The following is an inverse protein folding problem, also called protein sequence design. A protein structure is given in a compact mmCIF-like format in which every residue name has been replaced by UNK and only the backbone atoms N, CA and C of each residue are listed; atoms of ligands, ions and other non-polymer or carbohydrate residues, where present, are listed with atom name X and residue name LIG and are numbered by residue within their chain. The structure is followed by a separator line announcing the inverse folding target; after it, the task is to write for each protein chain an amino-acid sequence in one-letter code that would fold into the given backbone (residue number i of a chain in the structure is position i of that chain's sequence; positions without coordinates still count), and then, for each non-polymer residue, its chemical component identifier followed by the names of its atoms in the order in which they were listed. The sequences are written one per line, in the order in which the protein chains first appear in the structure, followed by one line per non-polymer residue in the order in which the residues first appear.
data_IF_897351038809
#
_entry.id   IF_897351038809
#
_cell.length_a   1.000
_cell.length_b   1.000
_cell.length_c   1.000
_cell.angle_alpha   90.00
_cell.angle_beta   90.00
_cell.angle_gamma   90.00
#
_symmetry.space_group_name_H-M   'P 1'
#
loop_
_entity.id
_entity.type
_entity.pdbx_description
1 polymer ?
#
# COMPACT_ATOMS: atom_id res chain seq x y z
N UNK A 1 -27.02 -7.65 -11.22
CA UNK A 1 -25.80 -7.29 -10.35
C UNK A 1 -25.73 -6.02 -10.88
N UNK A 2 -26.39 -4.79 -10.35
CA UNK A 2 -25.54 -3.25 -10.70
C UNK A 2 -26.16 -2.38 -9.83
N UNK A 3 -26.80 -3.03 -8.69
CA UNK A 3 -27.44 -1.88 -7.40
C UNK A 3 -26.49 -2.12 -6.91
N UNK A 4 -25.65 -2.50 -5.77
CA UNK A 4 -24.76 -1.86 -4.71
C UNK A 4 -23.56 -0.93 -4.87
N UNK A 5 -23.20 -0.33 -6.04
CA UNK A 5 -22.40 0.59 -6.30
C UNK A 5 -22.93 1.86 -6.12
N UNK A 6 -24.65 1.82 -5.93
CA UNK A 6 -25.51 2.78 -5.69
C UNK A 6 -25.63 3.57 -4.59
N UNK A 7 -25.12 2.30 -3.15
CA UNK A 7 -24.94 2.82 -2.38
C UNK A 7 -23.94 3.12 -1.39
N UNK A 8 -23.07 3.00 -1.42
CA UNK A 8 -21.76 3.19 -1.20
C UNK A 8 -21.27 4.65 -1.64
N UNK A 9 -21.46 5.24 -2.54
CA UNK A 9 -21.33 6.33 -2.72
C UNK A 9 -21.85 7.60 -1.91
N UNK A 10 -22.92 7.35 -1.05
CA UNK A 10 -23.54 8.66 -0.14
C UNK A 10 -22.79 8.95 0.91
N UNK A 11 -21.93 7.76 1.64
CA UNK A 11 -21.09 8.40 2.77
C UNK A 11 -19.65 8.39 2.48
N UNK A 12 -19.31 9.11 1.19
CA UNK A 12 -17.96 9.70 0.41
C UNK A 12 -17.54 11.30 1.15
N UNK A 13 -17.16 11.57 1.49
CA UNK A 13 -16.94 13.20 1.85
C UNK A 13 -16.18 13.63 0.54
N UNK A 14 -15.38 12.92 -0.20
CA UNK A 14 -15.14 13.47 -1.63
C UNK A 14 -15.09 11.57 -2.41
N UNK A 15 -14.79 12.46 -3.80
CA UNK A 15 -14.32 11.02 -4.86
C UNK A 15 -14.27 11.74 -5.77
N UNK A 16 -12.53 11.45 -6.54
CA UNK A 16 -12.23 11.51 -7.80
C UNK A 16 -11.52 10.44 -8.42
N UNK A 17 -12.27 11.22 -9.77
CA UNK A 17 -11.91 9.21 -11.29
C UNK A 17 -10.53 9.64 -12.02
N UNK A 18 -9.66 9.29 -11.62
CA UNK A 18 -8.59 9.70 -13.20
C UNK A 18 -9.00 8.25 -14.37
N UNK A 19 -8.61 8.92 -15.36
CA UNK A 19 -8.87 7.36 -15.99
C UNK A 19 -7.02 7.57 -16.85
N UNK A 20 -6.85 6.26 -16.88
CA UNK A 20 -5.33 6.23 -17.44
C UNK A 20 -5.14 5.10 -18.66
N UNK A 21 -5.94 5.38 -20.06
CA UNK A 21 -6.22 3.97 -20.99
C UNK A 21 -7.10 3.02 -20.55
N UNK A 22 -6.29 2.07 -19.89
CA UNK A 22 -6.94 0.20 -19.54
C UNK A 22 -7.16 0.45 -18.02
N UNK A 23 -6.32 1.54 -17.36
CA UNK A 23 -6.85 1.56 -15.93
C UNK A 23 -7.41 2.73 -15.62
N UNK A 24 -8.66 2.44 -14.64
CA UNK A 24 -9.10 3.78 -14.13
C UNK A 24 -8.93 4.09 -12.51
N UNK A 25 -8.49 4.80 -11.72
CA UNK A 25 -8.08 5.38 -10.32
C UNK A 25 -8.90 5.87 -10.11
N UNK A 26 -9.76 5.27 -8.61
CA UNK A 26 -10.72 5.73 -7.72
C UNK A 26 -9.92 6.35 -6.80
N UNK A 27 -10.49 7.40 -5.62
CA UNK A 27 -9.72 8.13 -4.89
C UNK A 27 -10.70 8.95 -4.07
N UNK A 28 -11.49 7.55 -3.22
CA UNK A 28 -12.82 8.12 -2.15
C UNK A 28 -12.17 8.38 -1.14
N UNK A 29 -12.35 9.59 -0.23
CA UNK A 29 -12.21 9.74 1.29
C UNK A 29 -13.81 9.41 2.09
N UNK A 30 -13.76 8.87 3.16
CA UNK A 30 -14.38 8.21 3.43
C UNK A 30 -14.52 8.67 5.12
N UNK A 31 -15.23 8.72 6.03
CA UNK A 31 -15.49 8.95 7.58
C UNK A 31 -15.77 7.62 8.19
N UNK A 32 -14.72 7.77 9.12
CA UNK A 32 -15.76 6.34 10.18
C UNK A 32 -16.55 7.02 11.15
N UNK A 33 -17.38 5.96 12.22
CA UNK A 33 -18.44 6.35 13.12
C UNK A 33 -17.85 7.46 14.02
N UNK A 34 -16.70 7.77 13.74
CA UNK A 34 -15.55 8.49 14.93
C UNK A 34 -15.70 9.79 14.38
N UNK A 35 -16.05 9.89 12.97
CA UNK A 35 -15.66 10.76 12.28
C UNK A 35 -14.19 11.30 11.72
N UNK A 36 -12.93 10.04 12.30
CA UNK A 36 -12.01 9.85 11.66
C UNK A 36 -12.00 9.92 10.02
N UNK A 37 -11.32 10.34 9.27
CA UNK A 37 -10.98 10.24 7.64
C UNK A 37 -10.29 9.25 7.29
N UNK A 38 -10.44 8.59 5.93
CA UNK A 38 -9.61 7.77 5.78
C UNK A 38 -9.67 7.56 3.84
N UNK A 39 -8.66 7.26 3.64
CA UNK A 39 -8.66 7.51 2.12
C UNK A 39 -8.60 5.64 1.87
N UNK A 40 -9.75 5.99 0.50
CA UNK A 40 -9.22 4.35 0.26
C UNK A 40 -9.13 4.80 -1.89
N UNK A 41 -8.22 3.98 -2.15
CA UNK A 41 -7.72 3.97 -3.12
C UNK A 41 -8.00 2.69 -4.15
N UNK A 42 -8.64 2.98 -4.93
CA UNK A 42 -9.12 2.04 -5.99
C UNK A 42 -8.72 1.92 -7.31
N UNK A 43 -7.94 0.71 -8.21
CA UNK A 43 -7.46 0.76 -9.37
C UNK A 43 -7.99 -0.24 -9.56
N UNK A 44 -9.50 0.23 -10.96
CA UNK A 44 -9.85 -0.94 -11.56
C UNK A 44 -8.93 -0.87 -12.95
N UNK A 45 -8.63 -2.16 -13.60
CA UNK A 45 -7.99 -2.50 -14.58
C UNK A 45 -8.43 -3.13 -15.55
N UNK A 46 -9.20 -2.81 -16.96
CA UNK A 46 -9.45 -4.27 -17.63
C UNK A 46 -8.87 -4.82 -18.53
N UNK A 47 -9.18 -6.29 -17.83
CA UNK A 47 -8.18 -7.21 -18.63
C UNK A 47 -9.19 -8.17 -20.01
N UNK A 48 -8.69 -8.97 -19.86
CA UNK A 48 -9.12 -10.01 -21.17
C UNK A 48 -9.33 -11.52 -20.59
N UNK A 49 -9.69 -12.10 -20.53
CA UNK A 49 -9.65 -13.98 -20.28
C UNK A 49 -9.54 -14.31 -21.63
N UNK A 50 -8.62 -15.30 -22.47
CA UNK A 50 -9.08 -15.84 -22.84
C UNK A 50 -10.00 -17.04 -23.02
N UNK A 51 -9.31 -18.13 -22.29
CA UNK A 51 -10.59 -19.12 -21.71
C UNK A 51 -11.66 -18.77 -21.69
N UNK A 52 -12.21 -17.46 -21.51
CA UNK A 52 -13.62 -17.26 -21.47
C UNK A 52 -14.32 -16.38 -22.62
N UNK A 53 -13.45 -16.00 -23.14
CA UNK A 53 -13.14 -14.89 -24.23
C UNK A 53 -14.18 -13.53 -23.92
N UNK A 54 -13.74 -12.95 -22.69
CA UNK A 54 -14.60 -12.22 -22.39
C UNK A 54 -13.72 -11.22 -21.71
N UNK A 55 -14.46 -9.72 -21.40
CA UNK A 55 -13.34 -8.87 -21.01
C UNK A 55 -14.10 -8.75 -19.11
N UNK A 56 -13.01 -8.53 -18.39
CA UNK A 56 -13.48 -8.39 -16.69
C UNK A 56 -12.33 -7.79 -16.60
N UNK A 57 -12.72 -6.80 -14.80
CA UNK A 57 -12.36 -5.44 -14.65
C UNK A 57 -11.72 -6.74 -13.29
N UNK A 58 -10.40 -6.27 -12.79
CA UNK A 58 -9.41 -6.49 -12.25
C UNK A 58 -9.42 -5.39 -11.09
N UNK A 59 -9.79 -5.44 -9.95
CA UNK A 59 -9.74 -4.43 -9.15
C UNK A 59 -8.69 -4.46 -7.70
N UNK A 60 -7.87 -3.70 -7.65
CA UNK A 60 -7.00 -3.56 -6.35
C UNK A 60 -7.55 -2.74 -5.65
N UNK A 61 -7.50 -2.50 -4.21
CA UNK A 61 -8.10 -1.93 -3.30
C UNK A 61 -6.98 -0.97 -1.96
N UNK A 62 -6.44 -0.13 -1.87
CA UNK A 62 -5.44 0.04 -0.94
C UNK A 62 -6.63 0.82 0.39
N UNK A 63 -6.54 0.79 1.51
CA UNK A 63 -6.98 1.43 2.61
C UNK A 63 -5.99 2.61 2.65
N UNK A 64 -6.22 3.77 3.38
CA UNK A 64 -4.93 4.75 3.87
C UNK A 64 -5.35 5.16 5.14
N UNK A 65 -5.18 5.19 6.55
CA UNK A 65 -5.49 5.70 7.54
C UNK A 65 -4.75 7.37 7.64
N UNK A 66 -5.51 8.07 8.21
CA UNK A 66 -4.96 9.70 8.57
C UNK A 66 -3.50 10.06 9.28
N UNK A 67 -3.01 8.57 9.97
CA UNK A 67 -2.09 8.78 10.53
C UNK A 67 -0.63 8.11 9.73
N UNK A 68 -0.85 8.12 8.79
CA UNK A 68 0.28 7.17 7.66
C UNK A 68 0.16 8.69 6.60
N UNK A 69 -0.89 9.40 6.19
CA UNK A 69 -0.61 9.91 5.40
C UNK A 69 0.48 11.00 4.67
N UNK A 70 1.53 11.57 5.77
CA UNK A 70 2.46 12.39 5.17
C UNK A 70 3.46 11.09 4.64
N UNK A 71 3.79 9.73 5.20
CA UNK A 71 4.92 9.09 5.11
C UNK A 71 4.67 8.36 3.74
N UNK A 72 2.91 7.94 3.31
CA UNK A 72 2.90 7.91 2.27
C UNK A 72 2.94 8.73 1.44
N UNK A 73 2.55 9.84 1.47
CA UNK A 73 2.81 10.99 0.46
C UNK A 73 4.06 10.79 0.12
N UNK A 74 4.96 10.97 0.88
CA UNK A 74 6.25 11.27 0.92
C UNK A 74 7.02 10.34 0.00
N UNK A 75 7.05 8.96 0.73
CA UNK A 75 7.24 7.82 -0.04
C UNK A 75 6.41 7.50 -1.88
N UNK A 76 5.35 7.99 -1.79
CA UNK A 76 4.79 7.79 -3.20
C UNK A 76 5.31 9.11 -3.95
N UNK A 77 5.63 10.19 -3.50
CA UNK A 77 6.29 11.38 -4.21
C UNK A 77 7.51 11.18 -4.63
N UNK A 78 9.25 10.95 -3.67
CA UNK A 78 10.22 10.21 -4.17
C UNK A 78 10.20 8.93 -4.85
N UNK A 79 9.74 8.21 -5.06
CA UNK A 79 9.13 6.98 -6.00
C UNK A 79 9.02 7.47 -7.04
N UNK A 80 7.85 8.33 -7.68
CA UNK A 80 7.90 9.12 -9.01
C UNK A 80 8.84 9.79 -9.47
N UNK A 81 9.72 11.11 -8.30
CA UNK A 81 10.41 11.59 -8.65
C UNK A 81 12.03 11.20 -9.53
N UNK A 82 12.20 10.17 -8.61
CA UNK A 82 12.94 9.03 -9.04
C UNK A 82 12.78 8.38 -10.48
N UNK A 83 11.36 8.30 -10.65
CA UNK A 83 11.27 7.70 -12.17
C UNK A 83 11.14 8.79 -13.28
N UNK A 84 11.16 9.88 -12.84
CA UNK A 84 11.25 11.65 -13.62
C UNK A 84 12.40 11.78 -13.82
N UNK A 85 12.72 11.69 -13.00
CA UNK A 85 14.47 12.68 -13.17
C UNK A 85 15.41 11.29 -13.59
N UNK A 86 15.19 9.91 -13.57
CA UNK A 86 15.89 8.96 -14.75
C UNK A 86 17.14 8.54 -13.94
N UNK A 87 17.29 8.66 -12.93
CA UNK A 87 18.90 8.39 -12.36
C UNK A 87 18.81 7.39 -12.04
N UNK A 88 19.30 5.97 -12.53
CA UNK A 88 19.44 4.67 -12.45
C UNK A 88 20.73 4.54 -11.56
N UNK A 89 20.57 5.67 -10.13
CA UNK A 89 22.00 5.45 -9.27
C UNK A 89 21.57 5.68 -8.00
N UNK A 90 21.30 3.81 -7.14
CA UNK A 90 20.57 3.68 -6.25
C UNK A 90 21.73 3.92 -5.02
N UNK A 91 22.12 5.33 -5.05
CA UNK A 91 22.45 5.59 -3.55
C UNK A 91 21.70 6.08 -2.24
N UNK A 92 21.37 4.62 -1.70
CA UNK A 92 19.77 4.86 -0.72
C UNK A 92 20.43 5.36 0.13
N UNK A 93 19.70 7.18 0.45
CA UNK A 93 20.08 7.77 1.73
C UNK A 93 19.74 7.11 2.57
N UNK A 94 20.67 6.21 3.75
CA UNK A 94 20.45 5.14 5.16
C UNK A 94 19.83 6.90 5.85
N UNK A 95 19.04 6.83 6.10
CA UNK A 95 18.77 7.91 7.46
C UNK A 95 19.06 7.44 8.98
N UNK A 96 20.11 8.81 9.17
CA UNK A 96 21.28 8.17 10.32
C UNK A 96 20.16 8.00 11.65
N UNK A 97 20.64 6.41 11.65
CA UNK A 97 19.99 5.97 13.09
C UNK A 97 21.18 6.67 14.22
N UNK A 98 20.43 7.68 14.98
CA UNK A 98 21.07 8.31 16.00
C UNK A 98 21.32 7.35 17.07
N UNK A 99 22.79 7.21 17.82
CA UNK A 99 22.46 6.20 18.74
C UNK A 99 22.51 6.66 20.08
N UNK A 100 22.00 6.04 21.16
CA UNK A 100 22.18 5.55 22.84
C UNK A 100 22.15 6.70 24.06
N UNK A 101 21.05 6.06 24.66
CA UNK A 101 20.52 4.83 25.13
C UNK A 101 19.79 5.10 26.20
N UNK A 102 18.90 4.47 27.27
CA UNK A 102 19.60 4.06 28.39
C UNK A 102 18.79 2.41 28.47
N UNK A 103 19.06 1.34 28.51
CA UNK A 103 19.47 0.24 29.14
C UNK A 103 17.85 -0.46 29.82
N UNK A 104 17.52 -1.34 29.59
CA UNK A 104 17.32 -2.48 30.83
C UNK A 104 16.60 -4.04 30.33
N UNK A 105 17.41 -4.69 30.07
CA UNK A 105 16.78 -6.28 30.36
C UNK A 105 17.35 -7.22 30.23
N UNK A 106 18.13 -8.00 30.73
CA UNK A 106 19.19 -8.97 30.19
C UNK A 106 17.45 -10.35 29.70
N UNK A 107 18.02 -10.53 29.00
CA UNK A 107 17.52 -12.77 28.57
C UNK A 107 18.38 -13.27 27.48
N UNK A 108 19.12 -13.80 28.55
CA UNK A 108 20.22 -14.50 27.53
C UNK A 108 19.58 -15.87 27.11
N UNK A 109 19.75 -16.54 26.20
CA UNK A 109 19.33 -17.10 25.11
C UNK A 109 20.11 -18.23 24.57
N UNK A 110 21.19 -18.26 24.99
CA UNK A 110 21.96 -19.29 24.28
C UNK A 110 21.54 -20.85 23.87
N UNK A 111 21.68 -20.45 22.26
CA UNK A 111 20.96 -21.46 21.59
C UNK A 111 21.66 -22.68 21.25
N UNK A 112 22.04 -23.23 21.72
CA UNK A 112 23.76 -23.52 21.53
C UNK A 112 23.52 -25.60 22.38
N UNK A 113 22.41 -25.95 22.12
CA UNK A 113 22.10 -27.56 22.13
C UNK A 113 20.88 -27.89 21.00
N UNK A 114 21.00 -28.57 20.07
CA UNK A 114 20.32 -29.47 19.51
C UNK A 114 20.98 -30.20 17.99
N UNK A 115 21.72 -31.46 18.44
CA UNK A 115 22.68 -31.59 17.30
C UNK A 115 21.62 -32.20 15.84
N UNK A 116 23.10 -31.56 15.23
CA UNK A 116 23.11 -32.02 13.66
C UNK A 116 23.69 -33.52 13.45
N UNK A 117 22.11 -34.74 12.97
CA UNK A 117 22.53 -36.06 13.00
C UNK A 117 22.48 -36.19 11.34
N UNK A 118 23.65 -36.85 10.96
CA UNK A 118 24.10 -37.03 9.67
C UNK A 118 23.59 -38.75 9.19
N UNK A 119 23.53 -39.09 8.44
CA UNK A 119 23.00 -40.43 7.41
C UNK A 119 21.84 -41.22 7.71
N UNK A 120 21.84 -42.32 8.04
CA UNK A 120 22.07 -43.45 6.29
C UNK A 120 20.60 -43.05 5.63
#
# INVERSE_FOLDING_TARGET
MQETDKFERRDDLFSQVVRAGKRTYFFDVKATRANQQYLTITESKRRFSEEQGKFFYEKHKVFLYGEDFDKFKDGLNAAIDFIESGDDNSELSEGETKPEDEISSTVDVSFEDLGEETET
#
